data_IF_929076480749
#
_entry.id   IF_929076480749
#
_cell.length_a   1.000
_cell.length_b   1.000
_cell.length_c   1.000
_cell.angle_alpha   90.00
_cell.angle_beta   90.00
_cell.angle_gamma   90.00
#
_symmetry.space_group_name_H-M   'P 1'
#
loop_
_entity.id
_entity.type
_entity.pdbx_description
1 polymer ?
#
# COMPACT_ATOMS: atom_id res chain seq x y z
N UNK A 1 -50.61 -44.72 5.16
CA UNK A 1 -49.25 -44.87 5.40
C UNK A 1 -48.52 -43.58 4.62
N UNK A 2 -49.33 -42.84 3.19
CA UNK A 2 -48.43 -42.64 1.96
C UNK A 2 -48.12 -40.76 2.86
N UNK A 3 -48.93 -40.14 3.23
CA UNK A 3 -48.94 -38.75 3.71
C UNK A 3 -47.87 -38.12 4.73
N UNK A 4 -47.85 -39.20 5.48
CA UNK A 4 -46.89 -38.76 6.89
C UNK A 4 -45.02 -38.56 6.42
N UNK A 5 -45.14 -39.88 5.37
CA UNK A 5 -43.79 -39.41 4.52
C UNK A 5 -43.55 -38.11 3.47
N UNK A 6 -44.31 -37.69 3.62
CA UNK A 6 -43.78 -35.87 2.59
C UNK A 6 -43.81 -35.06 3.50
N UNK A 7 -44.59 -34.73 4.56
CA UNK A 7 -44.03 -33.79 5.77
C UNK A 7 -43.02 -34.01 6.61
N UNK A 8 -42.34 -35.41 6.60
CA UNK A 8 -41.24 -34.90 6.77
C UNK A 8 -39.96 -34.76 5.85
N UNK A 9 -40.05 -35.16 4.55
CA UNK A 9 -39.27 -34.67 3.49
C UNK A 9 -39.22 -33.02 3.58
N UNK A 10 -40.64 -32.62 3.42
CA UNK A 10 -40.45 -30.96 3.18
C UNK A 10 -39.81 -30.49 4.64
N UNK A 11 -39.50 -30.96 5.62
CA UNK A 11 -39.38 -30.09 7.08
C UNK A 11 -38.06 -30.31 6.70
N UNK A 12 -36.94 -31.31 6.24
CA UNK A 12 -35.79 -31.44 6.51
C UNK A 12 -35.11 -30.44 5.32
N UNK A 13 -35.68 -30.28 4.49
CA UNK A 13 -35.08 -29.58 3.65
C UNK A 13 -35.00 -28.70 3.61
N UNK A 14 -36.22 -27.52 4.68
CA UNK A 14 -36.22 -26.47 4.82
C UNK A 14 -34.94 -25.85 6.28
N UNK A 15 -35.13 -26.92 6.96
CA UNK A 15 -33.38 -26.85 7.52
C UNK A 15 -32.43 -26.75 7.16
N UNK A 16 -31.93 -27.50 5.89
CA UNK A 16 -30.97 -27.42 5.06
C UNK A 16 -30.87 -25.66 4.44
N UNK A 17 -31.81 -25.02 4.15
CA UNK A 17 -30.95 -23.95 3.91
C UNK A 17 -31.19 -22.46 4.77
N UNK A 18 -30.70 -22.79 6.06
CA UNK A 18 -31.15 -21.88 7.14
C UNK A 18 -29.26 -21.50 7.88
N UNK A 19 -28.32 -22.44 6.66
CA UNK A 19 -27.18 -21.78 7.03
C UNK A 19 -26.95 -20.51 6.57
N UNK A 20 -27.69 -19.19 6.71
CA UNK A 20 -27.29 -18.03 6.27
C UNK A 20 -26.17 -17.61 6.48
N UNK A 21 -25.18 -17.54 5.51
CA UNK A 21 -23.62 -16.81 5.42
C UNK A 21 -23.56 -15.40 6.13
N UNK A 22 -25.11 -15.28 6.00
CA UNK A 22 -24.89 -13.42 6.27
C UNK A 22 -24.38 -13.52 8.07
N UNK A 23 -24.02 -14.29 9.02
CA UNK A 23 -24.15 -14.29 10.43
C UNK A 23 -22.62 -14.21 10.53
N UNK A 24 -22.10 -15.30 9.61
CA UNK A 24 -20.21 -15.33 9.68
C UNK A 24 -19.70 -14.50 8.82
N UNK A 25 -19.91 -14.29 7.83
CA UNK A 25 -19.54 -12.88 7.27
C UNK A 25 -18.60 -11.90 8.38
N UNK A 26 -19.63 -11.12 9.12
CA UNK A 26 -19.24 -10.55 10.33
C UNK A 26 -17.91 -10.88 10.69
N UNK A 27 -17.95 -11.38 11.65
CA UNK A 27 -17.04 -12.22 12.52
C UNK A 27 -15.96 -12.37 11.79
N UNK A 28 -15.78 -13.15 11.01
CA UNK A 28 -14.82 -13.56 9.27
C UNK A 28 -13.84 -12.13 9.74
N UNK A 29 -14.97 -11.31 9.48
CA UNK A 29 -14.32 -9.97 8.33
C UNK A 29 -13.33 -9.48 9.82
N UNK A 30 -14.36 -9.20 10.82
CA UNK A 30 -13.23 -8.95 12.36
C UNK A 30 -12.04 -9.72 12.31
N UNK A 31 -11.94 -10.37 12.74
CA UNK A 31 -11.18 -11.56 12.63
C UNK A 31 -10.02 -11.09 11.86
N UNK A 32 -10.30 -11.53 10.09
CA UNK A 32 -9.26 -11.06 9.32
C UNK A 32 -8.67 -9.41 9.46
N UNK A 33 -9.52 -8.44 9.99
CA UNK A 33 -9.44 -7.32 10.54
C UNK A 33 -8.06 -7.22 11.54
N UNK A 34 -8.34 -8.39 12.58
CA UNK A 34 -7.31 -8.34 13.64
C UNK A 34 -5.59 -8.85 13.24
N UNK A 35 -6.02 -9.85 12.79
CA UNK A 35 -4.67 -10.55 11.99
C UNK A 35 -3.94 -9.27 11.51
N UNK A 36 -4.35 -8.98 10.49
CA UNK A 36 -3.70 -7.56 9.68
C UNK A 36 -3.22 -6.63 10.31
N UNK A 37 -4.09 -6.27 11.17
CA UNK A 37 -3.88 -4.77 11.95
C UNK A 37 -2.65 -5.46 13.05
N UNK A 38 -2.66 -6.75 13.28
CA UNK A 38 -1.43 -7.61 14.16
C UNK A 38 -0.32 -7.50 13.49
N UNK A 39 0.02 -7.65 12.22
CA UNK A 39 0.86 -7.98 11.26
C UNK A 39 1.18 -6.65 11.14
N UNK A 40 0.75 -5.39 10.60
CA UNK A 40 0.92 -4.42 10.22
C UNK A 40 1.74 -3.45 11.35
N UNK A 41 0.82 -3.57 12.77
CA UNK A 41 1.65 -3.19 13.57
C UNK A 41 3.18 -3.53 14.13
N UNK A 42 2.74 -4.57 14.30
CA UNK A 42 4.65 -5.51 14.11
C UNK A 42 5.80 -5.08 13.19
N UNK A 43 5.40 -4.48 11.89
CA UNK A 43 6.59 -3.85 11.34
C UNK A 43 7.15 -3.22 11.57
N UNK A 44 8.62 -2.77 11.87
CA UNK A 44 9.46 -1.98 12.67
C UNK A 44 9.36 -0.47 11.97
N UNK A 45 9.40 0.60 12.25
CA UNK A 45 9.44 1.99 11.64
C UNK A 45 10.88 1.74 11.11
N UNK A 46 11.42 1.78 11.40
CA UNK A 46 13.13 2.11 11.33
C UNK A 46 13.57 1.04 9.70
N UNK A 47 13.97 1.05 8.82
CA UNK A 47 14.10 0.06 7.71
C UNK A 47 14.80 0.95 6.50
N UNK A 48 15.84 0.30 5.63
CA UNK A 48 16.35 0.41 4.50
C UNK A 48 15.83 -0.36 3.16
N UNK A 49 16.26 -0.01 2.44
CA UNK A 49 15.86 -0.24 0.92
C UNK A 49 17.31 -0.23 -0.18
N UNK A 50 17.20 -1.16 -1.18
CA UNK A 50 17.18 -0.62 -2.43
C UNK A 50 16.44 -0.92 -3.48
N UNK A 51 16.11 -0.50 -4.86
CA UNK A 51 15.15 -0.92 -5.70
C UNK A 51 15.55 -0.30 -7.34
N UNK A 52 15.31 -1.03 -7.91
CA UNK A 52 15.08 -0.17 -9.60
C UNK A 52 13.94 0.07 -9.48
N UNK A 53 13.89 1.18 -10.19
CA UNK A 53 12.56 1.62 -10.81
C UNK A 53 11.99 1.87 -12.27
N UNK A 54 11.26 2.47 -12.90
CA UNK A 54 10.58 3.04 -14.26
C UNK A 54 10.20 4.03 -14.32
N UNK A 55 11.08 5.55 -14.10
CA UNK A 55 10.10 6.39 -13.77
C UNK A 55 9.81 7.05 -15.45
N UNK A 56 8.41 7.03 -16.21
CA UNK A 56 8.61 7.65 -17.26
C UNK A 56 9.50 7.36 -18.29
N UNK A 57 9.95 6.07 -18.37
CA UNK A 57 10.79 5.42 -19.72
C UNK A 57 11.92 4.99 -19.26
N UNK A 58 12.57 5.55 -18.10
CA UNK A 58 13.91 5.94 -17.38
C UNK A 58 14.34 5.15 -16.72
N UNK A 59 15.24 4.45 -16.42
CA UNK A 59 15.64 3.36 -15.35
C UNK A 59 16.56 4.55 -14.61
N UNK A 60 15.96 4.22 -13.11
CA UNK A 60 16.67 4.79 -12.26
C UNK A 60 16.81 3.71 -10.98
N UNK A 61 17.89 3.86 -10.32
CA UNK A 61 18.09 3.24 -8.93
C UNK A 61 17.92 3.78 -7.73
N UNK A 62 17.56 3.03 -6.80
CA UNK A 62 16.31 3.69 -5.47
C UNK A 62 16.78 3.31 -4.36
N UNK A 63 17.31 4.11 -3.39
CA UNK A 63 17.97 3.57 -2.27
C UNK A 63 17.21 4.44 -0.56
N UNK A 64 16.55 3.54 -0.48
CA UNK A 64 16.07 4.48 1.63
C UNK A 64 16.76 4.04 2.47
N UNK A 65 16.92 4.85 3.11
CA UNK A 65 16.99 4.53 4.67
C UNK A 65 16.30 5.41 5.50
N UNK A 66 15.08 4.98 6.05
CA UNK A 66 14.27 5.95 6.91
C UNK A 66 14.43 5.45 8.32
N UNK A 67 16.05 5.76 9.01
CA UNK A 67 16.15 5.55 10.46
C UNK A 67 15.91 6.94 10.90
N UNK A 68 16.68 7.10 11.66
CA UNK A 68 16.72 8.23 12.47
C UNK A 68 16.36 9.99 11.41
N UNK A 69 17.27 9.77 10.01
CA UNK A 69 17.58 11.07 9.80
C UNK A 69 16.44 10.95 8.23
N UNK A 70 15.58 10.11 7.88
CA UNK A 70 15.16 9.40 6.67
C UNK A 70 16.17 10.11 5.36
N UNK A 71 16.59 9.09 4.60
CA UNK A 71 16.94 9.79 3.26
C UNK A 71 16.34 8.46 2.21
N UNK A 72 16.01 9.27 0.78
CA UNK A 72 16.28 8.44 -0.21
C UNK A 72 16.66 9.08 -1.50
N UNK A 73 17.54 8.62 -2.16
CA UNK A 73 18.55 9.03 -3.53
C UNK A 73 17.98 8.13 -4.14
N UNK A 74 17.49 8.90 -5.43
CA UNK A 74 17.24 8.62 -7.46
C UNK A 74 18.32 8.41 -7.78
N UNK A 75 19.10 7.36 -8.29
CA UNK A 75 20.45 7.64 -8.90
C UNK A 75 19.85 7.36 -10.73
N UNK A 76 21.19 7.73 -11.72
CA UNK A 76 21.19 7.22 -12.65
C UNK A 76 21.42 5.66 -12.71
N UNK A 77 21.07 4.72 -13.84
CA UNK A 77 22.05 3.44 -13.94
C UNK A 77 23.70 3.67 -13.85
N UNK A 78 24.13 4.55 -14.36
CA UNK A 78 26.01 5.27 -14.07
C UNK A 78 26.47 5.78 -12.66
N UNK A 79 25.08 5.83 -11.91
CA UNK A 79 25.73 6.63 -10.50
C UNK A 79 25.51 7.72 -10.56
N UNK A 80 25.49 8.67 -11.18
CA UNK A 80 24.45 10.00 -11.06
C UNK A 80 23.42 10.20 -10.29
N UNK A 81 23.74 10.92 -9.15
CA UNK A 81 22.43 11.55 -7.88
C UNK A 81 21.46 12.08 -9.03
N UNK A 82 20.23 11.95 -8.83
CA UNK A 82 19.13 12.68 -9.78
C UNK A 82 18.56 13.43 -9.16
N UNK A 83 17.63 12.94 -7.71
CA UNK A 83 17.28 13.80 -6.84
C UNK A 83 17.64 12.79 -5.52
N UNK A 84 18.03 13.62 -4.24
CA UNK A 84 18.14 13.07 -2.77
C UNK A 84 16.71 14.15 -2.39
N UNK A 85 16.23 13.50 -1.43
CA UNK A 85 15.49 14.00 -0.17
C UNK A 85 15.93 13.25 0.70
N UNK A 86 16.18 14.38 1.76
CA UNK A 86 16.55 14.07 3.37
C UNK A 86 15.87 14.72 3.68
N UNK A 87 15.56 14.59 5.43
CA UNK A 87 15.20 15.70 6.87
C UNK A 87 16.09 16.39 6.92
N UNK A 88 16.18 17.79 7.05
CA UNK A 88 16.58 18.52 7.84
C UNK A 88 15.78 19.39 8.56
N UNK A 89 16.29 19.77 9.82
CA UNK A 89 15.54 20.40 10.53
C UNK A 89 14.14 20.35 10.88
N UNK A 90 13.63 19.22 10.83
CA UNK A 90 12.18 18.32 10.87
C UNK A 90 11.71 19.02 9.54
N UNK A 91 12.50 19.46 8.64
CA UNK A 91 11.72 19.69 7.44
C UNK A 91 12.30 18.35 6.04
N UNK A 92 11.58 18.03 5.47
CA UNK A 92 12.03 17.37 3.99
C UNK A 92 12.46 18.11 2.86
N UNK A 93 13.37 18.13 2.69
CA UNK A 93 14.61 18.89 1.55
C UNK A 93 15.03 17.95 0.75
N UNK A 94 14.97 18.76 -0.79
CA UNK A 94 15.47 17.78 -1.84
C UNK A 94 16.25 18.66 -2.79
N UNK A 95 17.59 17.69 -2.74
CA UNK A 95 18.53 18.38 -3.41
C UNK A 95 18.35 17.61 -4.98
N UNK A 96 18.52 18.15 -6.14
CA UNK A 96 18.87 17.65 -7.39
C UNK A 96 19.22 19.35 -8.08
N UNK A 97 20.16 18.30 -8.87
CA UNK A 97 21.35 19.52 -9.94
C UNK A 97 21.84 20.49 -8.95
N UNK A 98 22.51 20.65 -7.97
CA UNK A 98 23.20 21.86 -7.12
C UNK A 98 21.64 22.58 -6.72
N UNK A 99 20.24 22.42 -6.74
CA UNK A 99 19.72 23.16 -6.07
C UNK A 99 19.28 22.37 -4.77
N UNK A 100 18.97 23.25 -3.57
CA UNK A 100 18.06 22.25 -2.75
C UNK A 100 17.20 23.49 -2.12
N UNK A 101 15.68 22.57 -1.70
CA UNK A 101 14.59 23.56 -1.60
C UNK A 101 13.86 22.37 -0.26
N UNK A 102 14.11 23.26 0.80
CA UNK A 102 12.94 22.65 1.81
C UNK A 102 11.11 22.95 2.05
N UNK A 103 10.65 24.01 0.98
CA UNK A 103 9.32 24.26 0.57
C UNK A 103 8.75 23.39 -0.51
N UNK A 104 7.68 22.80 0.30
CA UNK A 104 6.63 22.34 -0.23
C UNK A 104 6.73 22.60 -1.50
N UNK A 105 5.88 23.90 -1.43
CA UNK A 105 5.51 24.23 -3.24
C UNK A 105 6.47 24.01 -4.22
N UNK A 106 7.64 24.41 -3.70
CA UNK A 106 8.81 24.38 -4.69
C UNK A 106 9.23 23.22 -4.95
N UNK A 107 9.02 22.20 -4.30
CA UNK A 107 9.59 20.34 -3.90
C UNK A 107 8.63 19.69 -4.94
N UNK A 108 7.34 20.42 -4.94
CA UNK A 108 5.72 19.92 -5.48
C UNK A 108 6.52 20.50 -7.19
N UNK A 109 6.49 21.67 -7.55
CA UNK A 109 7.38 21.78 -8.34
C UNK A 109 8.03 21.39 -9.45
N UNK A 110 9.06 20.77 -8.54
CA UNK A 110 10.63 20.04 -9.03
C UNK A 110 9.71 19.10 -9.41
N UNK A 111 9.58 17.69 -8.46
CA UNK A 111 8.58 16.73 -9.15
C UNK A 111 7.67 16.39 -10.13
N UNK A 112 7.02 17.47 -10.20
CA UNK A 112 5.89 17.61 -11.27
C UNK A 112 6.59 17.96 -12.46
N UNK A 113 8.01 18.69 -12.52
CA UNK A 113 8.35 18.92 -13.46
C UNK A 113 9.23 17.41 -14.38
N UNK A 114 9.48 15.98 -13.92
CA UNK A 114 9.67 14.93 -13.62
C UNK A 114 8.68 14.04 -13.44
N UNK A 115 8.16 14.04 -12.67
CA UNK A 115 7.25 13.11 -12.68
C UNK A 115 5.92 13.54 -12.23
N UNK A 116 5.21 14.51 -13.12
CA UNK A 116 3.74 15.35 -13.03
C UNK A 116 2.50 14.63 -12.57
N UNK A 117 2.44 13.27 -12.64
CA UNK A 117 1.26 12.57 -12.80
C UNK A 117 1.93 11.80 -10.53
N UNK A 118 3.19 11.80 -10.36
CA UNK A 118 3.51 11.34 -9.48
C UNK A 118 3.25 11.98 -8.16
N UNK A 119 2.75 13.06 -7.72
CA UNK A 119 2.93 14.01 -6.68
C UNK A 119 2.01 13.60 -5.78
N UNK A 120 1.01 12.90 -5.58
CA UNK A 120 0.66 12.06 -4.49
C UNK A 120 1.99 11.16 -4.02
N UNK A 121 2.84 10.87 -4.49
CA UNK A 121 3.90 10.46 -3.99
C UNK A 121 5.45 11.12 -3.30
N UNK A 122 4.53 12.31 -3.66
CA UNK A 122 5.83 13.51 -2.97
C UNK A 122 6.02 13.57 -1.38
N UNK A 123 4.75 12.83 -0.80
CA UNK A 123 4.82 12.55 0.46
C UNK A 123 5.29 11.26 0.98
N UNK A 124 6.28 11.72 1.92
CA UNK A 124 7.70 10.99 2.28
C UNK A 124 7.18 9.76 2.80
N UNK A 125 6.15 10.27 4.26
CA UNK A 125 5.20 9.51 4.84
C UNK A 125 4.77 8.12 4.45
N UNK A 126 3.75 8.75 2.86
CA UNK A 126 3.26 7.25 2.31
C UNK A 126 3.99 7.00 1.56
N UNK A 127 5.20 7.47 0.82
CA UNK A 127 6.23 6.58 0.17
C UNK A 127 6.88 5.44 1.33
N UNK A 128 6.99 6.19 2.55
CA UNK A 128 7.94 5.01 3.69
C UNK A 128 6.73 3.94 3.69
N UNK A 129 5.68 4.42 4.25
CA UNK A 129 4.27 3.23 4.09
C UNK A 129 4.16 2.61 3.04
N UNK A 130 4.29 2.60 1.62
CA UNK A 130 3.95 2.19 0.69
C UNK A 130 5.08 0.88 0.10
N UNK A 131 6.45 1.49 0.49
CA UNK A 131 7.51 0.47 1.10
C UNK A 131 7.82 -0.78 1.85
N UNK A 132 7.29 -0.18 3.21
CA UNK A 132 7.25 -0.95 4.61
C UNK A 132 5.95 -1.58 4.47
N UNK A 133 4.75 -1.50 3.59
CA UNK A 133 4.06 -1.97 3.45
C UNK A 133 2.41 -1.74 5.13
N UNK A 134 3.19 -0.96 5.97
CA UNK A 134 3.00 -0.23 7.48
C UNK A 134 1.93 0.79 7.21
N UNK A 135 0.58 0.89 7.33
CA UNK A 135 -0.32 1.93 7.17
C UNK A 135 -0.93 2.22 9.08
N UNK A 136 -0.25 1.77 9.81
CA UNK A 136 -0.93 1.95 11.35
C UNK A 136 -2.32 2.04 11.31
N UNK A 137 -2.69 0.27 11.41
CA UNK A 137 -4.35 0.35 11.20
C UNK A 137 -4.72 0.77 12.68
N UNK A 138 -5.84 1.23 12.57
CA UNK A 138 -6.37 1.49 14.15
C UNK A 138 -7.99 0.43 14.52
N UNK A 139 -8.02 0.70 15.72
CA UNK A 139 -9.35 -0.26 16.14
C UNK A 139 -11.07 0.20 15.22
N UNK A 140 -10.92 1.55 14.92
CA UNK A 140 -11.79 2.43 14.87
C UNK A 140 -12.36 2.29 13.21
N UNK A 141 -11.55 2.08 12.13
CA UNK A 141 -11.58 1.71 10.79
C UNK A 141 -12.75 1.40 10.10
N UNK A 142 -12.86 1.98 9.35
CA UNK A 142 -14.51 1.61 8.71
C UNK A 142 -13.58 0.33 7.68
N UNK A 143 -14.39 -0.98 8.10
CA UNK A 143 -14.19 -2.28 7.31
C UNK A 143 -15.01 -3.20 6.41
N UNK A 144 -14.62 -3.62 5.12
CA UNK A 144 -15.80 -4.17 4.54
C UNK A 144 -14.89 -5.22 3.92
N UNK A 145 -15.84 -6.66 4.22
CA UNK A 145 -15.45 -7.63 3.57
C UNK A 145 -15.90 -8.28 2.50
N UNK A 146 -15.47 -8.62 1.06
CA UNK A 146 -15.65 -9.28 -0.01
C UNK A 146 -15.05 -10.67 -0.62
N UNK A 147 -15.69 -11.77 -0.44
CA UNK A 147 -15.26 -12.74 -0.52
C UNK A 147 -14.12 -13.42 0.34
N UNK A 148 -13.17 -13.03 -0.36
CA UNK A 148 -11.53 -13.43 0.11
C UNK A 148 -10.69 -12.18 0.34
N UNK A 149 -11.43 -11.09 0.09
CA UNK A 149 -10.61 -9.61 0.21
C UNK A 149 -11.16 -8.54 1.75
N UNK A 150 -10.14 -7.85 2.13
CA UNK A 150 -10.44 -7.23 2.91
C UNK A 150 -10.04 -5.79 2.73
N UNK A 151 -11.15 -4.78 3.12
CA UNK A 151 -11.14 -3.70 2.82
C UNK A 151 -10.73 -2.86 4.00
N UNK A 152 -9.89 -1.88 4.02
CA UNK A 152 -9.70 -0.89 4.97
C UNK A 152 -10.14 0.46 4.13
N UNK A 153 -11.56 1.21 4.47
CA UNK A 153 -11.92 2.24 4.02
C UNK A 153 -11.89 3.29 4.83
N UNK A 154 -11.03 4.59 4.28
CA UNK A 154 -9.94 5.64 4.76
C UNK A 154 -10.36 6.98 3.90
N UNK A 155 -10.73 8.12 4.49
CA UNK A 155 -11.26 9.52 4.09
C UNK A 155 -10.65 9.55 2.00
N UNK A 156 -9.53 8.91 2.50
CA UNK A 156 -8.14 9.37 1.47
C UNK A 156 -8.27 8.30 -0.04
N UNK A 157 -8.21 6.92 1.03
CA UNK A 157 -7.98 5.93 0.01
C UNK A 157 -8.53 4.71 1.06
N UNK A 158 -8.81 3.44 0.26
CA UNK A 158 -8.66 2.45 0.75
C UNK A 158 -7.77 1.47 0.09
N UNK A 159 -7.33 0.41 1.30
CA UNK A 159 -6.43 -0.53 1.50
C UNK A 159 -6.78 -1.76 1.33
N UNK A 160 -6.51 -2.72 0.41
CA UNK A 160 -7.44 -3.52 -0.44
C UNK A 160 -5.57 -4.99 0.26
N UNK A 161 -7.08 -5.85 0.98
CA UNK A 161 -5.84 -6.95 1.52
C UNK A 161 -6.63 -8.62 0.91
N UNK A 162 -5.59 -9.18 0.62
CA UNK A 162 -5.99 -10.79 0.19
C UNK A 162 -5.03 -11.68 1.00
N UNK A 163 -5.69 -12.52 1.61
CA UNK A 163 -4.74 -13.51 2.57
C UNK A 163 -3.95 -13.09 3.63
N UNK A 164 -4.36 -12.20 4.34
CA UNK A 164 -4.05 -11.05 4.73
C UNK A 164 -2.18 -10.73 4.72
N UNK A 165 -2.22 -10.48 2.99
CA UNK A 165 -1.33 -9.04 2.41
C UNK A 165 -1.79 -8.40 1.46
N UNK A 166 -1.07 -7.06 2.15
CA UNK A 166 -1.82 -5.89 1.27
C UNK A 166 -1.51 -6.42 -0.33
N UNK A 167 -2.44 -6.00 -1.13
CA UNK A 167 -2.19 -6.53 -2.62
C UNK A 167 -2.67 -4.84 -3.00
N UNK A 168 -3.73 -4.29 -2.85
CA UNK A 168 -3.98 -3.21 -3.32
C UNK A 168 -4.22 -1.75 -3.05
N UNK A 169 -3.75 -0.74 -3.27
CA UNK A 169 -3.97 0.86 -3.02
C UNK A 169 -4.87 1.51 -3.62
N UNK A 170 -6.75 1.87 -3.52
CA UNK A 170 -7.11 2.75 -3.82
C UNK A 170 -7.41 4.01 -3.66
N UNK A 171 -6.31 5.20 -4.46
CA UNK A 171 -6.41 6.49 -3.92
C UNK A 171 -6.77 7.47 -5.12
N UNK A 172 -7.96 7.50 -5.03
CA UNK A 172 -8.49 8.98 -6.22
C UNK A 172 -8.74 7.60 -7.13
N UNK A 173 -8.00 8.42 -8.39
CA UNK A 173 -8.18 7.98 -9.89
C UNK A 173 -6.74 6.94 -10.39
N UNK A 174 -5.86 7.11 -9.16
CA UNK A 174 -4.97 5.86 -8.38
C UNK A 174 -5.27 4.71 -8.12
N UNK A 175 -4.44 3.41 -8.66
CA UNK A 175 -4.33 2.47 -7.81
C UNK A 175 -3.11 1.94 -8.18
N UNK A 176 -2.52 1.33 -6.38
CA UNK A 176 -1.08 0.58 -6.14
C UNK A 176 -1.09 -0.63 -6.36
N UNK A 177 -0.62 -1.13 -7.49
CA UNK A 177 -0.57 -2.70 -7.16
C UNK A 177 0.40 -2.91 -6.48
N UNK A 178 0.55 -4.43 -5.35
CA UNK A 178 1.50 -5.10 -5.18
C UNK A 178 1.67 -6.25 -5.88
N UNK A 179 2.67 -6.90 -6.88
CA UNK A 179 2.95 -7.82 -7.89
C UNK A 179 3.87 -8.90 -6.72
N UNK A 180 4.03 -9.61 -7.64
CA UNK A 180 5.18 -10.61 -7.12
C UNK A 180 6.49 -10.23 -7.30
N UNK A 181 7.76 -10.38 -6.58
CA UNK A 181 8.96 -9.98 -6.12
C UNK A 181 9.09 -8.79 -5.34
N UNK A 182 8.06 -8.30 -4.56
CA UNK A 182 8.09 -6.60 -4.10
C UNK A 182 8.16 -5.46 -5.25
N UNK A 183 7.79 -5.85 -6.50
CA UNK A 183 6.78 -4.98 -7.10
C UNK A 183 5.66 -4.49 -6.94
N UNK A 184 5.92 -2.92 -6.89
CA UNK A 184 4.99 -2.03 -6.97
C UNK A 184 4.63 -1.11 -7.97
N UNK A 185 3.47 -1.20 -8.43
CA UNK A 185 3.02 -0.53 -9.83
C UNK A 185 2.36 0.61 -9.43
N UNK A 186 2.14 1.67 -10.08
CA UNK A 186 1.58 3.01 -9.92
C UNK A 186 0.67 2.69 -11.32
N UNK A 187 -0.93 2.93 -11.09
CA UNK A 187 -1.45 2.69 -12.38
C UNK A 187 -2.61 3.92 -12.22
N UNK A 188 -2.55 4.84 -13.37
CA UNK A 188 -4.20 5.97 -13.59
C UNK A 188 -4.42 5.36 -14.94
N UNK A 189 -5.93 5.17 -14.76
CA UNK A 189 -6.53 5.01 -15.82
C UNK A 189 -6.10 3.72 -16.81
N UNK A 190 -5.69 2.62 -15.93
CA UNK A 190 -5.42 1.75 -16.61
C UNK A 190 -4.14 1.59 -17.09
N UNK A 191 -3.06 2.79 -17.11
CA UNK A 191 -1.52 2.81 -17.33
C UNK A 191 -0.66 2.90 -16.49
N UNK A 192 0.27 2.24 -16.50
CA UNK A 192 1.36 2.31 -15.73
C UNK A 192 2.35 3.15 -15.63
N UNK A 193 2.43 3.49 -14.47
CA UNK A 193 3.41 5.17 -14.68
C UNK A 193 4.47 5.02 -14.13
N UNK A 194 4.50 3.98 -13.16
CA UNK A 194 5.55 3.88 -12.12
C UNK A 194 5.76 2.36 -11.68
N UNK A 195 6.53 1.74 -12.25
CA UNK A 195 6.88 0.26 -11.65
C UNK A 195 8.20 0.71 -11.22
N UNK A 196 8.20 0.43 -9.57
CA UNK A 196 9.17 -0.16 -8.82
C UNK A 196 10.06 -1.68 -8.31
N UNK A 197 10.98 -2.32 -8.32
CA UNK A 197 11.00 -3.70 -7.81
C UNK A 197 11.97 -3.03 -6.83
N UNK A 198 11.38 -3.48 -5.44
CA UNK A 198 12.05 -3.38 -4.10
C UNK A 198 12.97 -4.68 -4.09
N UNK A 199 14.64 -4.28 -3.45
CA UNK A 199 15.22 -5.22 -3.10
C UNK A 199 16.32 -4.75 -1.93
N UNK A 200 16.40 -5.60 -1.28
CA UNK A 200 17.11 -5.84 0.02
C UNK A 200 16.58 -5.25 1.24
N UNK A 201 15.07 -5.21 1.20
CA UNK A 201 14.62 -4.17 2.60
C UNK A 201 15.02 -5.06 3.57
N UNK A 202 15.26 -4.51 4.65
CA UNK A 202 16.48 -4.50 6.20
C UNK A 202 15.33 -3.65 7.27
N UNK A 203 14.71 -4.36 7.58
CA UNK A 203 14.44 -3.77 8.91
C UNK A 203 15.18 -3.68 10.27
N UNK A 204 15.40 -2.59 11.08
CA UNK A 204 15.96 -2.56 12.41
C UNK A 204 14.93 -2.83 13.15
N UNK A 205 15.42 -3.68 14.22
CA UNK A 205 14.58 -3.86 15.33
C UNK A 205 14.75 -2.96 16.47
#
# INVERSE_FOLDING_TARGET
MRKILISTIALSVSLLYSCSTTTFQPFYCENKFKEVKQKDNSIPDKFSFAGSAIVSGMPVLIRGDFKDQGKLVLSSPFGKSLLNIEKENENMCIKVAGFQSCDRSEILSLVSLYMPQAAPLVDVNLLKSLVSKKFNLKDNEKIQCESKQLKVIRPDYTLVYEDNDLRKIIYKDYTIDYGLNNEISVINNGKVLLKMNLSNISFER
#
